data_IF_778598807675
#
_entry.id   IF_778598807675
#
_cell.length_a   1.000
_cell.length_b   1.000
_cell.length_c   1.000
_cell.angle_alpha   90.00
_cell.angle_beta   90.00
_cell.angle_gamma   90.00
#
_symmetry.space_group_name_H-M   'P 1'
#
loop_
_entity.id
_entity.type
_entity.pdbx_description
1 polymer ?
#
# COMPACT_ATOMS: atom_id res chain seq x y z
N UNK A 1 46.61 52.91 -13.40
CA UNK A 1 46.17 52.86 -12.05
C UNK A 1 44.65 52.09 -11.78
N UNK A 2 44.55 50.61 -12.16
CA UNK A 2 43.27 50.17 -12.25
C UNK A 2 43.34 49.43 -11.18
N UNK A 3 42.04 49.72 -10.09
CA UNK A 3 42.11 48.91 -9.11
C UNK A 3 41.20 47.82 -8.90
N UNK A 4 41.80 46.58 -8.98
CA UNK A 4 40.77 45.16 -9.03
C UNK A 4 40.38 44.97 -7.77
N UNK A 5 38.89 44.70 -7.89
CA UNK A 5 37.85 44.49 -6.72
C UNK A 5 37.98 43.08 -6.76
N UNK A 6 38.08 42.27 -5.66
CA UNK A 6 38.14 40.87 -5.23
C UNK A 6 37.02 41.00 -4.34
N UNK A 7 35.79 39.84 -5.29
CA UNK A 7 34.75 39.56 -4.41
C UNK A 7 35.23 38.26 -4.10
N UNK A 8 34.97 38.12 -2.54
CA UNK A 8 34.79 36.57 -1.91
C UNK A 8 33.41 36.21 -1.92
N UNK A 9 33.26 35.35 -2.47
CA UNK A 9 32.17 34.28 -2.52
C UNK A 9 31.80 33.57 -1.10
N UNK A 10 31.79 33.92 -0.22
CA UNK A 10 31.59 33.21 0.95
C UNK A 10 30.11 32.17 0.85
N UNK A 11 30.68 30.75 0.88
CA UNK A 11 29.63 29.51 0.90
C UNK A 11 29.18 29.63 1.80
N UNK A 12 28.23 29.99 2.45
CA UNK A 12 27.43 29.50 3.72
C UNK A 12 27.02 28.06 3.71
N UNK A 13 28.22 27.69 4.48
CA UNK A 13 27.22 26.09 4.81
C UNK A 13 26.23 26.16 6.37
N UNK A 14 24.95 25.62 5.17
CA UNK A 14 23.79 25.76 6.37
C UNK A 14 23.96 24.48 7.29
N UNK A 15 23.86 24.49 8.78
CA UNK A 15 24.34 23.12 9.59
C UNK A 15 22.53 22.47 9.50
N UNK A 16 22.66 21.13 8.81
CA UNK A 16 22.08 20.00 8.57
C UNK A 16 21.35 19.94 9.84
N UNK A 17 20.04 20.74 9.75
CA UNK A 17 19.10 20.00 11.39
C UNK A 17 18.88 18.78 11.37
N UNK A 18 19.71 18.17 12.75
CA UNK A 18 19.15 17.21 12.85
C UNK A 18 17.40 16.88 13.83
N UNK A 19 16.57 16.62 12.95
CA UNK A 19 15.62 16.47 13.67
C UNK A 19 15.65 15.35 14.73
N UNK A 20 16.09 15.78 16.19
CA UNK A 20 15.61 14.69 16.77
C UNK A 20 14.48 14.34 17.34
N UNK A 21 14.07 13.56 16.64
CA UNK A 21 12.92 12.67 17.09
C UNK A 21 12.50 12.85 18.45
N UNK A 22 11.50 14.33 18.86
CA UNK A 22 11.39 14.18 20.36
C UNK A 22 10.22 13.12 20.37
N UNK A 23 10.07 13.03 21.97
CA UNK A 23 9.76 11.65 22.69
C UNK A 23 7.84 12.16 22.60
N UNK A 24 7.78 11.19 21.92
CA UNK A 24 6.07 10.83 20.98
C UNK A 24 5.58 10.88 22.71
N UNK A 25 4.93 12.00 23.13
CA UNK A 25 3.79 12.11 24.00
C UNK A 25 2.62 10.98 23.25
N UNK A 26 2.33 10.29 24.06
CA UNK A 26 1.48 9.30 23.22
C UNK A 26 0.46 9.07 24.72
N UNK A 27 -0.41 10.23 24.76
CA UNK A 27 -1.55 10.25 25.24
C UNK A 27 -2.80 10.15 24.68
N UNK A 28 -3.14 8.74 24.20
CA UNK A 28 -4.28 8.05 23.76
C UNK A 28 -4.62 7.18 24.26
N UNK A 29 -5.70 6.61 24.38
CA UNK A 29 -6.09 5.40 24.91
C UNK A 29 -6.03 4.45 23.92
N UNK A 30 -5.07 3.42 24.25
CA UNK A 30 -4.77 2.24 23.30
C UNK A 30 -5.86 1.23 23.75
N UNK A 31 -6.29 0.82 22.71
CA UNK A 31 -7.64 -0.69 22.98
C UNK A 31 -6.66 -1.23 23.82
N UNK A 32 -5.51 -1.87 23.23
CA UNK A 32 -4.47 -2.65 23.81
C UNK A 32 -3.03 -2.26 24.64
N UNK A 33 -3.05 -2.64 26.01
CA UNK A 33 -1.81 -2.07 26.82
C UNK A 33 -0.68 -2.13 26.12
N UNK A 34 -0.36 -3.22 25.40
CA UNK A 34 1.08 -3.73 24.62
C UNK A 34 1.21 -3.25 23.39
N UNK A 35 2.72 -2.48 23.66
CA UNK A 35 3.27 -1.96 22.26
C UNK A 35 3.89 -2.77 21.72
N UNK A 36 3.44 -3.20 19.90
CA UNK A 36 4.59 -3.75 19.36
C UNK A 36 6.06 -3.38 18.81
N UNK A 37 7.23 -3.69 19.53
CA UNK A 37 8.19 -3.70 19.28
C UNK A 37 8.55 -3.49 17.90
N UNK A 38 9.19 -2.40 17.08
CA UNK A 38 9.32 -2.05 16.24
C UNK A 38 10.36 -3.15 15.19
N UNK A 39 10.03 -3.51 13.98
CA UNK A 39 10.46 -4.77 13.52
C UNK A 39 11.86 -4.16 12.85
N UNK A 40 12.30 -3.03 13.06
CA UNK A 40 13.63 -2.70 12.82
C UNK A 40 14.81 -2.55 13.99
N UNK A 41 13.74 -2.97 15.17
CA UNK A 41 14.56 -3.40 16.54
C UNK A 41 14.99 -4.58 16.57
N UNK A 42 14.13 -5.81 16.03
CA UNK A 42 13.89 -7.48 16.55
C UNK A 42 15.16 -8.00 15.49
N UNK A 43 16.09 -8.14 15.91
CA UNK A 43 17.39 -9.06 15.48
C UNK A 43 17.16 -10.57 15.86
N UNK A 44 16.89 -11.14 14.97
CA UNK A 44 17.20 -12.64 14.81
C UNK A 44 18.46 -13.34 14.63
N UNK A 45 19.56 -13.84 15.65
CA UNK A 45 20.82 -14.44 15.77
C UNK A 45 20.54 -16.05 16.36
N UNK A 46 19.46 -16.89 15.37
CA UNK A 46 19.69 -18.13 15.97
C UNK A 46 20.13 -19.02 14.66
N UNK A 47 20.45 -20.23 14.73
CA UNK A 47 20.46 -21.39 14.06
C UNK A 47 19.17 -21.93 12.96
N UNK A 48 18.23 -21.70 13.18
CA UNK A 48 16.96 -21.59 12.76
C UNK A 48 16.62 -20.83 11.77
N UNK A 49 15.76 -19.08 12.47
CA UNK A 49 15.38 -18.27 11.51
C UNK A 49 16.52 -17.53 10.72
N UNK A 50 17.78 -16.86 11.12
CA UNK A 50 18.63 -16.44 11.08
C UNK A 50 18.87 -17.05 9.25
N UNK A 51 19.34 -18.42 9.07
CA UNK A 51 19.73 -19.14 7.44
C UNK A 51 18.45 -18.70 6.66
N UNK A 52 17.26 -18.60 7.70
CA UNK A 52 16.04 -18.68 6.31
C UNK A 52 15.76 -17.17 5.94
N UNK A 53 15.86 -16.37 6.38
CA UNK A 53 15.99 -14.90 6.81
C UNK A 53 16.49 -14.30 5.38
N UNK A 54 17.82 -14.89 5.59
CA UNK A 54 19.15 -14.63 5.02
C UNK A 54 18.54 -15.18 3.09
N UNK A 55 18.20 -16.38 3.39
CA UNK A 55 17.60 -17.21 2.00
C UNK A 55 16.45 -16.57 1.38
N UNK A 56 15.86 -16.11 2.31
CA UNK A 56 14.19 -15.06 1.57
C UNK A 56 14.81 -13.89 1.12
N UNK A 57 15.37 -12.71 1.82
CA UNK A 57 15.87 -11.66 0.92
C UNK A 57 17.36 -11.88 0.27
N UNK A 58 17.59 -13.05 -0.50
CA UNK A 58 18.76 -13.06 -1.26
C UNK A 58 17.94 -13.61 -2.35
N UNK A 59 17.23 -14.86 -2.41
CA UNK A 59 16.85 -15.88 -3.45
C UNK A 59 15.31 -15.49 -3.42
N UNK A 60 14.20 -15.39 -2.46
CA UNK A 60 13.20 -15.33 -2.48
C UNK A 60 12.31 -14.51 -2.89
N UNK A 61 12.60 -13.16 -2.45
CA UNK A 61 12.00 -11.95 -3.15
C UNK A 61 12.87 -11.81 -4.06
N UNK A 62 14.03 -11.75 -4.65
CA UNK A 62 14.48 -11.45 -6.12
C UNK A 62 13.74 -12.53 -6.91
N UNK A 63 13.36 -13.80 -6.95
CA UNK A 63 12.88 -14.66 -7.47
C UNK A 63 11.26 -14.24 -7.20
N UNK A 64 10.49 -13.83 -6.40
CA UNK A 64 9.42 -13.65 -6.73
C UNK A 64 8.95 -12.10 -7.59
N UNK A 65 9.83 -11.00 -7.49
CA UNK A 65 10.30 -9.86 -8.14
C UNK A 65 9.83 -10.37 -9.85
N UNK A 66 11.06 -11.19 -10.33
CA UNK A 66 11.34 -12.04 -11.80
C UNK A 66 10.28 -12.81 -11.92
N UNK A 67 9.17 -12.93 -11.12
CA UNK A 67 7.85 -13.75 -11.95
C UNK A 67 7.13 -12.60 -11.81
N UNK A 68 6.46 -11.48 -10.47
CA UNK A 68 6.06 -10.25 -11.07
C UNK A 68 6.38 -9.55 -12.51
N UNK A 69 7.62 -9.65 -13.22
CA UNK A 69 8.06 -8.88 -14.32
C UNK A 69 7.55 -10.01 -15.61
N UNK A 70 6.56 -11.12 -14.98
CA UNK A 70 6.18 -11.74 -16.53
C UNK A 70 4.56 -11.35 -16.63
N UNK A 71 3.53 -10.52 -15.84
CA UNK A 71 2.34 -10.37 -16.16
C UNK A 71 2.05 -8.62 -14.99
N UNK A 72 2.95 -9.03 -14.23
CA UNK A 72 2.29 -7.97 -12.83
C UNK A 72 2.55 -6.58 -13.10
N UNK A 73 4.06 -6.63 -13.18
CA UNK A 73 4.75 -5.31 -14.07
C UNK A 73 4.49 -4.89 -14.86
N UNK A 74 4.33 -5.60 -15.87
CA UNK A 74 3.88 -5.58 -17.63
C UNK A 74 2.57 -4.37 -17.14
N UNK A 75 1.38 -4.88 -16.57
CA UNK A 75 0.26 -4.71 -16.44
C UNK A 75 0.31 -3.44 -15.49
N UNK A 76 1.18 -3.00 -14.71
CA UNK A 76 1.05 -1.97 -14.13
C UNK A 76 2.04 -0.39 -15.36
N UNK A 77 2.80 -0.70 -16.00
CA UNK A 77 2.95 -0.39 -16.94
C UNK A 77 2.26 -0.13 -18.05
N UNK A 78 1.84 -0.64 -18.27
CA UNK A 78 -0.07 -0.18 -19.27
C UNK A 78 -0.85 0.52 -18.60
N UNK A 79 -1.37 0.27 -17.46
CA UNK A 79 -1.75 1.37 -16.69
C UNK A 79 -1.61 2.60 -16.73
N UNK A 80 -0.24 2.64 -16.47
CA UNK A 80 0.61 4.22 -16.80
C UNK A 80 0.48 4.44 -18.04
N UNK A 81 0.03 3.78 -19.12
CA UNK A 81 0.59 4.25 -20.58
C UNK A 81 1.64 3.95 -20.76
N UNK A 82 3.11 3.39 -20.25
CA UNK A 82 4.18 3.50 -20.27
C UNK A 82 4.23 2.29 -21.18
N UNK A 83 3.62 1.63 -22.12
CA UNK A 83 4.07 0.37 -22.31
C UNK A 83 2.46 -0.18 -23.05
N UNK A 84 2.24 -0.39 -24.54
CA UNK A 84 0.85 -1.11 -25.13
C UNK A 84 0.88 -2.22 -24.73
N UNK A 85 -0.52 -2.68 -25.04
CA UNK A 85 -1.00 -3.90 -25.00
C UNK A 85 -2.01 -3.78 -24.11
N UNK A 86 -2.98 -5.21 -23.85
CA UNK A 86 -3.72 -5.54 -23.06
C UNK A 86 -3.44 -5.65 -21.84
N UNK A 87 -4.65 -6.08 -20.92
CA UNK A 87 -4.20 -6.58 -19.32
C UNK A 87 -4.01 -8.27 -19.84
N UNK A 88 -3.37 -8.92 -18.81
CA UNK A 88 -2.72 -9.90 -18.70
C UNK A 88 -2.81 -10.71 -17.24
N UNK A 89 -3.48 -11.87 -17.35
CA UNK A 89 -3.33 -13.07 -15.78
C UNK A 89 -4.85 -12.95 -15.12
N UNK A 90 -5.01 -12.88 -14.20
CA UNK A 90 -6.37 -12.89 -13.42
C UNK A 90 -6.60 -11.42 -12.71
N UNK A 91 -7.54 -10.81 -12.62
CA UNK A 91 -8.29 -9.48 -11.97
C UNK A 91 -7.53 -9.29 -10.81
N UNK A 92 -7.11 -10.23 -9.35
CA UNK A 92 -6.19 -10.17 -8.86
C UNK A 92 -4.92 -10.07 -8.56
N UNK A 93 -4.52 -10.20 -9.90
CA UNK A 93 -3.19 -10.21 -9.97
C UNK A 93 -2.32 -8.97 -9.14
N UNK A 94 -2.84 -7.99 -9.63
CA UNK A 94 -1.82 -6.68 -8.82
C UNK A 94 -1.67 -7.13 -7.06
N UNK A 95 -2.32 -7.56 -6.49
CA UNK A 95 -2.38 -8.28 -5.22
C UNK A 95 -0.82 -9.06 -5.21
N UNK A 96 -0.44 -10.00 -6.27
CA UNK A 96 0.50 -10.48 -6.04
C UNK A 96 1.81 -9.89 -5.61
N UNK A 97 1.60 -8.72 -6.94
CA UNK A 97 2.99 -7.56 -6.15
C UNK A 97 3.26 -6.36 -5.01
N UNK A 98 2.10 -5.89 -4.60
CA UNK A 98 2.15 -5.85 -3.84
C UNK A 98 2.56 -6.74 -2.36
N UNK A 99 2.01 -7.79 -2.13
CA UNK A 99 2.43 -9.20 -1.45
C UNK A 99 4.15 -9.31 -1.39
N UNK A 100 4.93 -9.12 -2.84
CA UNK A 100 5.92 -8.89 -2.89
C UNK A 100 6.84 -7.72 -2.39
N UNK A 101 6.26 -6.41 -2.45
CA UNK A 101 6.78 -5.21 -1.61
C UNK A 101 6.71 -5.66 -0.62
N UNK A 102 5.52 -6.09 -0.16
CA UNK A 102 5.29 -6.00 1.48
C UNK A 102 6.68 -6.98 2.07
N UNK A 103 7.08 -8.03 1.47
CA UNK A 103 8.07 -8.91 2.14
C UNK A 103 9.51 -8.48 1.50
N UNK A 104 9.10 -7.90 0.59
CA UNK A 104 10.53 -6.88 0.14
C UNK A 104 10.70 -5.84 1.27
N UNK A 105 9.85 -4.82 1.92
CA UNK A 105 10.13 -4.07 2.70
C UNK A 105 9.95 -4.42 4.21
N UNK A 106 9.80 -5.97 4.73
CA UNK A 106 9.99 -6.69 5.83
C UNK A 106 11.55 -6.87 5.85
N UNK A 107 11.77 -7.18 4.69
CA UNK A 107 13.49 -7.79 4.52
C UNK A 107 14.40 -6.57 4.99
N UNK A 108 13.45 -5.54 4.48
CA UNK A 108 14.45 -4.07 4.38
C UNK A 108 14.55 -3.52 5.46
N UNK A 109 13.68 -3.99 6.54
CA UNK A 109 13.46 -3.82 8.15
C UNK A 109 14.75 -4.30 8.82
N UNK A 110 14.46 -5.43 8.82
CA UNK A 110 15.75 -6.63 9.48
C UNK A 110 16.71 -6.03 8.51
N UNK A 111 17.61 -6.32 7.07
CA UNK A 111 18.49 -5.84 6.83
C UNK A 111 18.91 -5.03 5.58
N UNK A 112 18.88 -4.09 5.77
CA UNK A 112 19.37 -2.63 4.65
C UNK A 112 19.67 -3.13 3.34
N UNK A 113 18.86 -2.98 2.55
CA UNK A 113 19.82 -3.25 1.11
C UNK A 113 19.25 -2.10 0.20
N UNK A 114 20.49 -0.97 -0.25
CA UNK A 114 20.22 0.13 -0.85
C UNK A 114 19.36 -0.53 -2.67
N UNK A 115 19.93 -1.78 -3.09
CA UNK A 115 19.34 -2.06 -4.33
C UNK A 115 18.13 -2.30 -4.41
N UNK A 116 17.58 -3.13 -3.12
CA UNK A 116 16.11 -3.68 -2.93
C UNK A 116 15.21 -2.09 -2.91
N UNK A 117 15.92 -1.59 -1.83
CA UNK A 117 14.87 -0.03 -1.60
C UNK A 117 15.07 0.70 -3.17
N UNK A 118 16.40 0.77 -3.87
CA UNK A 118 15.91 1.33 -5.11
C UNK A 118 14.36 0.87 -6.28
N UNK A 119 14.83 -0.63 -6.18
CA UNK A 119 13.46 -1.50 -6.93
C UNK A 119 12.35 -1.18 -6.42
N UNK A 120 12.23 -0.98 -5.17
CA UNK A 120 10.63 -0.58 -4.20
C UNK A 120 10.29 0.64 -4.63
N UNK A 121 11.29 1.95 -4.95
CA UNK A 121 11.50 2.95 -4.76
C UNK A 121 10.40 3.08 -6.65
N UNK A 122 11.31 2.51 -7.60
CA UNK A 122 11.05 2.50 -8.58
C UNK A 122 9.39 1.71 -8.92
N UNK A 123 9.16 0.75 -8.44
CA UNK A 123 7.80 0.42 -8.37
C UNK A 123 6.88 1.40 -7.62
N UNK A 124 7.21 2.01 -6.81
CA UNK A 124 6.11 3.06 -6.14
C UNK A 124 5.94 4.28 -7.06
N UNK A 125 7.25 4.61 -7.72
CA UNK A 125 6.77 5.67 -8.75
C UNK A 125 6.22 5.27 -10.07
N UNK A 126 5.92 3.78 -10.31
CA UNK A 126 4.94 3.21 -11.40
C UNK A 126 3.94 2.92 -10.78
N UNK A 127 3.24 2.80 -9.65
CA UNK A 127 2.15 2.67 -9.29
C UNK A 127 1.54 4.37 -8.84
N UNK A 128 2.18 5.27 -8.69
CA UNK A 128 1.93 6.49 -8.39
C UNK A 128 1.47 7.03 -9.75
N UNK A 129 1.84 6.35 -11.00
CA UNK A 129 2.03 7.14 -12.67
C UNK A 129 0.70 5.86 -13.23
N UNK A 130 0.29 4.89 -12.91
CA UNK A 130 -0.40 3.73 -12.95
C UNK A 130 -1.86 4.52 -12.33
N UNK A 131 -1.94 5.17 -11.22
CA UNK A 131 -2.94 5.63 -10.03
C UNK A 131 -3.81 6.93 -11.00
N UNK A 132 -5.23 6.18 -10.91
CA UNK A 132 -6.05 7.69 -11.86
C UNK A 132 -6.15 8.59 -10.80
N UNK A 133 -6.15 9.85 -11.09
CA UNK A 133 -6.42 11.67 -10.71
C UNK A 133 -7.41 11.16 -9.68
N UNK A 134 -8.66 10.10 -9.67
CA UNK A 134 -9.47 10.24 -8.27
C UNK A 134 -8.78 9.18 -7.03
N UNK A 135 -7.35 8.62 -7.17
CA UNK A 135 -7.46 7.63 -6.81
C UNK A 135 -7.10 6.23 -6.81
N UNK A 136 -8.31 5.88 -7.76
CA UNK A 136 -8.09 4.65 -8.32
C UNK A 136 -7.00 3.93 -8.73
N UNK A 137 -7.03 2.37 -8.58
CA UNK A 137 -5.84 2.02 -8.83
C UNK A 137 -6.10 0.54 -8.66
N UNK A 138 -6.41 -0.54 -9.89
CA UNK A 138 -6.36 -1.71 -10.30
C UNK A 138 -6.61 -1.89 -11.77
N UNK A 139 -5.31 -2.50 -11.78
CA UNK A 139 -4.73 -2.21 -13.33
C UNK A 139 -5.34 -2.94 -14.60
N UNK A 140 -6.39 -4.26 -14.19
CA UNK A 140 -7.42 -4.72 -15.17
C UNK A 140 -8.56 -3.97 -15.69
N UNK A 141 -8.45 -3.69 -14.90
CA UNK A 141 -9.93 -1.91 -15.05
C UNK A 141 -9.36 -1.01 -16.06
N UNK A 142 -8.25 -0.50 -15.61
CA UNK A 142 -7.71 0.75 -15.89
C UNK A 142 -7.31 0.62 -17.26
N UNK A 143 -6.61 -0.68 -17.63
CA UNK A 143 -6.25 -1.22 -18.89
C UNK A 143 -7.61 -1.45 -19.90
N UNK A 144 -8.58 -2.09 -19.62
CA UNK A 144 -10.28 -2.21 -19.91
C UNK A 144 -11.08 -1.03 -20.27
N UNK A 145 -10.34 -0.41 -19.22
CA UNK A 145 -11.50 0.83 -19.53
C UNK A 145 -13.12 0.27 -19.21
N UNK A 146 -14.08 1.38 -19.89
CA UNK A 146 -15.69 0.86 -18.96
C UNK A 146 -15.95 -0.60 -20.46
N UNK A 147 -14.70 -1.18 -21.24
CA UNK A 147 -15.54 -2.45 -21.91
C UNK A 147 -14.76 -3.73 -20.61
N UNK A 148 -14.11 -3.28 -19.57
CA UNK A 148 -13.63 -4.49 -19.22
C UNK A 148 -14.84 -5.63 -18.96
N UNK A 149 -14.05 -6.84 -19.49
CA UNK A 149 -15.03 -8.36 -19.65
C UNK A 149 -14.94 -9.01 -18.40
N UNK A 150 -15.79 -9.94 -17.92
CA UNK A 150 -15.86 -11.01 -17.14
C UNK A 150 -15.76 -10.19 -15.72
N UNK A 151 -14.31 -10.76 -14.89
CA UNK A 151 -14.33 -11.02 -13.78
C UNK A 151 -14.33 -8.99 -13.47
N UNK A 152 -13.51 -8.40 -14.06
CA UNK A 152 -13.14 -7.09 -13.62
C UNK A 152 -14.76 -6.20 -13.50
N UNK A 153 -15.85 -6.58 -14.47
CA UNK A 153 -17.13 -6.07 -14.05
C UNK A 153 -17.37 -5.01 -15.32
N UNK A 154 -18.56 -4.81 -15.14
CA UNK A 154 -18.78 -3.01 -15.78
C UNK A 154 -18.71 -2.52 -15.62
N UNK A 155 -18.84 -2.24 -14.42
CA UNK A 155 -18.58 -1.25 -13.67
C UNK A 155 -17.62 -0.92 -12.32
N UNK A 156 -16.99 -0.26 -11.70
CA UNK A 156 -16.48 0.24 -10.27
C UNK A 156 -16.79 -0.70 -9.11
N UNK A 157 -16.61 -1.01 -8.29
CA UNK A 157 -16.65 -1.84 -7.15
C UNK A 157 -18.24 -2.41 -7.26
N UNK A 158 -18.81 -3.07 -8.04
CA UNK A 158 -20.14 -3.51 -7.99
C UNK A 158 -20.01 -5.13 -8.29
N UNK A 159 -18.37 -5.44 -8.82
CA UNK A 159 -17.99 -7.04 -8.67
C UNK A 159 -17.73 -7.43 -7.96
N UNK A 160 -17.87 -6.92 -6.85
CA UNK A 160 -16.75 -7.46 -5.39
C UNK A 160 -17.31 -8.87 -5.03
N UNK A 161 -18.48 -9.00 -4.93
CA UNK A 161 -19.08 -10.51 -4.39
C UNK A 161 -19.48 -10.93 -5.33
N UNK A 162 -19.39 -11.31 -6.88
CA UNK A 162 -19.68 -11.81 -8.17
C UNK A 162 -21.14 -11.17 -8.20
N UNK A 163 -21.28 -9.85 -8.12
CA UNK A 163 -22.87 -8.97 -8.12
C UNK A 163 -23.21 -8.94 -9.53
N UNK A 164 -22.56 -8.60 -10.52
CA UNK A 164 -23.57 -8.37 -12.03
C UNK A 164 -23.22 -9.71 -12.59
N UNK A 165 -21.64 -10.28 -12.81
CA UNK A 165 -21.67 -10.73 -13.55
C UNK A 165 -21.28 -12.51 -12.86
N UNK A 166 -21.15 -12.41 -12.01
CA UNK A 166 -21.54 -13.85 -10.87
C UNK A 166 -19.48 -14.38 -10.81
N UNK A 167 -18.63 -13.09 -11.01
CA UNK A 167 -17.33 -13.59 -11.05
C UNK A 167 -17.13 -12.15 -9.90
N UNK A 168 -15.63 -12.57 -8.63
CA UNK A 168 -15.77 -11.68 -8.02
C UNK A 168 -14.73 -10.92 -8.71
N UNK A 169 -14.68 -8.82 -9.06
CA UNK A 169 -13.62 -8.42 -9.26
C UNK A 169 -12.20 -8.03 -8.19
N UNK A 170 -12.25 -8.62 -7.42
CA UNK A 170 -11.43 -8.16 -6.16
C UNK A 170 -10.09 -7.02 -5.85
N UNK A 171 -11.36 -6.00 -6.33
CA UNK A 171 -10.30 -4.71 -6.24
C UNK A 171 -10.65 -4.02 -4.95
N UNK A 172 -11.18 -4.57 -4.01
CA UNK A 172 -10.90 -4.29 -2.29
C UNK A 172 -10.10 -5.28 -1.71
N UNK A 173 -9.81 -6.30 -2.50
CA UNK A 173 -8.75 -7.45 -2.15
C UNK A 173 -7.79 -6.78 -2.65
N UNK A 174 -7.53 -5.93 -3.82
CA UNK A 174 -6.22 -6.02 -4.52
C UNK A 174 -5.50 -4.21 -3.54
N UNK A 175 -6.38 -3.56 -3.25
CA UNK A 175 -6.94 -2.57 -2.01
C UNK A 175 -6.52 -2.66 -0.97
N UNK A 176 -6.77 -4.07 -0.11
CA UNK A 176 -6.49 -4.49 1.03
C UNK A 176 -4.58 -4.64 1.33
N UNK A 177 -4.18 -5.03 0.21
CA UNK A 177 -2.67 -5.73 0.27
C UNK A 177 -1.98 -4.13 -0.37
N UNK A 178 -2.50 -4.06 -1.10
CA UNK A 178 -1.43 -2.64 -1.46
C UNK A 178 -1.51 -1.29 -0.27
N UNK A 179 -2.44 -1.45 0.83
CA UNK A 179 -2.41 -0.95 1.88
C UNK A 179 -1.62 -0.84 3.12
N UNK A 180 -1.60 -2.45 2.89
CA UNK A 180 -0.46 -3.04 4.08
C UNK A 180 0.95 -3.09 3.62
N UNK A 181 1.04 -3.27 2.11
CA UNK A 181 2.37 -3.16 1.41
C UNK A 181 3.04 -1.61 1.81
N UNK A 182 2.19 -0.52 1.42
CA UNK A 182 2.57 0.74 1.78
C UNK A 182 2.77 1.00 3.17
N UNK A 183 2.14 0.54 4.01
CA UNK A 183 2.62 0.41 5.64
C UNK A 183 3.76 0.01 6.32
N UNK A 184 3.67 -1.46 5.33
CA UNK A 184 5.01 -2.05 5.67
C UNK A 184 6.21 -1.24 5.28
N UNK A 185 6.18 -1.08 3.99
CA UNK A 185 7.08 -0.05 3.25
C UNK A 185 7.60 1.46 4.36
N UNK A 186 6.64 2.23 4.27
CA UNK A 186 6.54 3.28 5.55
C UNK A 186 7.42 2.74 7.15
N UNK A 187 7.17 1.72 7.35
CA UNK A 187 7.27 1.34 8.96
C UNK A 187 9.23 1.27 8.52
N UNK A 188 9.47 0.51 7.57
CA UNK A 188 10.72 0.06 7.17
C UNK A 188 11.64 0.90 6.68
N UNK A 189 11.26 2.12 6.24
CA UNK A 189 12.07 3.16 5.14
C UNK A 189 11.71 4.52 5.80
N UNK A 190 11.02 4.73 6.25
CA UNK A 190 10.05 6.15 6.98
C UNK A 190 9.90 7.10 5.49
N UNK A 191 9.68 6.50 4.34
CA UNK A 191 9.37 7.00 3.13
C UNK A 191 7.80 7.10 3.04
N UNK A 192 7.44 7.54 3.06
CA UNK A 192 6.21 8.47 2.55
C UNK A 192 5.37 8.04 1.50
N UNK A 193 5.67 7.67 0.43
CA UNK A 193 5.59 7.82 -1.00
C UNK A 193 4.66 6.49 -1.67
N UNK A 194 5.08 5.95 -0.69
CA UNK A 194 4.01 4.74 -1.16
C UNK A 194 2.77 4.79 -0.23
N UNK A 195 2.52 5.42 1.13
CA UNK A 195 1.59 5.39 2.14
C UNK A 195 0.55 6.84 0.80
N UNK A 196 1.47 7.40 0.43
CA UNK A 196 0.52 8.74 -0.21
C UNK A 196 -0.27 8.00 -1.06
N UNK A 197 -0.03 7.45 -1.95
CA UNK A 197 -0.61 6.24 -2.71
C UNK A 197 -1.71 5.71 -2.29
N UNK A 198 -1.77 5.23 -1.03
CA UNK A 198 -2.59 4.16 -0.60
C UNK A 198 -3.56 5.21 0.01
N UNK A 199 -3.09 6.30 0.87
CA UNK A 199 -4.03 7.53 1.30
C UNK A 199 -5.15 7.56 0.01
N UNK A 200 -4.81 8.17 -0.74
CA UNK A 200 -5.52 8.77 -2.23
C UNK A 200 -6.42 7.13 -2.53
N UNK A 201 -6.42 5.89 -2.21
CA UNK A 201 -7.25 4.96 -2.85
C UNK A 201 -7.96 4.92 -1.54
N UNK A 202 -7.75 5.02 -0.17
CA UNK A 202 -8.58 5.26 0.83
C UNK A 202 -9.42 5.73 0.93
N UNK A 203 -9.38 7.37 0.60
CA UNK A 203 -9.80 8.78 0.29
C UNK A 203 -11.07 8.51 -0.46
N UNK A 204 -10.79 7.42 -1.39
CA UNK A 204 -11.99 7.48 -3.17
C UNK A 204 -12.74 6.31 -2.43
N UNK A 205 -12.13 5.01 -1.47
CA UNK A 205 -12.94 4.59 -0.80
C UNK A 205 -13.66 4.57 0.12
N UNK A 206 -13.33 5.35 1.21
CA UNK A 206 -14.42 6.24 2.04
C UNK A 206 -15.31 6.71 1.56
N UNK A 207 -15.44 7.79 0.48
CA UNK A 207 -16.14 8.28 -0.53
C UNK A 207 -16.83 7.56 -1.21
N UNK A 208 -17.08 6.58 -1.71
CA UNK A 208 -17.52 5.62 -2.26
C UNK A 208 -18.29 4.65 -1.52
N UNK A 209 -18.03 4.12 -0.33
CA UNK A 209 -18.90 2.95 0.28
C UNK A 209 -18.98 3.86 1.69
N UNK A 210 -19.98 3.59 2.54
CA UNK A 210 -20.53 3.89 3.76
C UNK A 210 -22.38 3.91 3.85
N UNK A 211 -22.36 4.71 5.08
CA UNK A 211 -24.23 4.78 5.46
C UNK A 211 -24.68 5.60 4.38
N UNK A 212 -24.27 6.81 3.72
CA UNK A 212 -24.35 7.96 3.07
C UNK A 212 -25.66 7.50 1.86
N UNK A 213 -26.48 8.55 1.33
CA UNK A 213 -27.34 8.24 0.49
C UNK A 213 -26.44 7.67 -0.71
N UNK A 214 -25.72 8.56 -1.29
CA UNK A 214 -25.09 8.47 -2.44
C UNK A 214 -23.81 7.17 -2.56
N UNK A 215 -23.54 5.98 -1.12
CA UNK A 215 -22.45 5.52 -0.82
C UNK A 215 -23.01 4.15 -1.37
N UNK A 216 -21.99 3.41 -1.99
CA UNK A 216 -22.38 2.05 -2.17
C UNK A 216 -22.31 0.90 -0.53
N UNK A 217 -23.44 0.11 -0.13
CA UNK A 217 -24.04 -0.38 1.44
C UNK A 217 -24.08 -1.98 0.92
N UNK A 218 -23.32 -2.32 -0.72
CA UNK A 218 -23.12 -3.46 -0.41
C UNK A 218 -21.82 -4.46 0.43
N UNK A 219 -21.67 -5.61 0.44
CA UNK A 219 -20.70 -5.91 1.39
C UNK A 219 -19.51 -6.14 0.21
N UNK A 220 -17.74 -5.70 0.72
CA UNK A 220 -16.98 -5.82 0.29
C UNK A 220 -16.68 -7.23 0.27
N UNK A 221 -15.87 -7.79 -1.03
CA UNK A 221 -16.47 -9.03 -1.32
C UNK A 221 -15.19 -9.97 -0.74
N UNK A 222 -14.08 -9.29 -0.20
CA UNK A 222 -12.99 -9.69 0.85
C UNK A 222 -12.78 -9.26 1.83
N UNK A 223 -12.40 -9.66 3.44
CA UNK A 223 -11.71 -9.19 4.47
C UNK A 223 -10.56 -8.62 4.63
N UNK A 224 -9.56 -8.84 3.63
CA UNK A 224 -8.71 -7.93 2.97
C UNK A 224 -8.36 -6.20 3.60
N UNK A 225 -9.21 -5.85 2.44
CA UNK A 225 -9.60 -4.69 2.84
C UNK A 225 -9.55 -4.05 4.62
N UNK A 226 -10.12 -4.70 5.83
CA UNK A 226 -10.43 -4.50 6.40
C UNK A 226 -8.82 -5.05 7.62
N UNK A 227 -8.13 -5.82 7.18
CA UNK A 227 -6.92 -6.19 7.70
C UNK A 227 -5.81 -4.96 6.83
N UNK A 228 -5.72 -4.96 6.00
CA UNK A 228 -5.22 -3.54 4.99
C UNK A 228 -5.34 -1.79 6.42
N UNK A 229 -6.79 -1.96 6.46
CA UNK A 229 -7.33 -0.65 7.11
C UNK A 229 -6.82 -1.09 9.09
N UNK A 230 -6.53 -1.72 9.16
CA UNK A 230 -6.20 -2.05 11.04
C UNK A 230 -4.66 -1.77 10.57
N UNK A 231 -3.82 -2.24 9.98
CA UNK A 231 -2.49 -2.49 9.53
C UNK A 231 -1.87 -0.66 9.53
N UNK A 232 -3.11 0.13 8.65
CA UNK A 232 -2.98 1.69 8.33
C UNK A 232 -3.42 2.15 10.03
N UNK A 233 -4.28 2.16 10.55
CA UNK A 233 -4.78 2.36 11.88
C UNK A 233 -3.58 2.62 12.54
N UNK A 234 -3.35 1.37 13.20
CA UNK A 234 -1.91 1.01 14.21
C UNK A 234 -0.69 1.80 13.21
N UNK A 235 -0.25 1.89 12.32
CA UNK A 235 0.95 2.45 11.68
C UNK A 235 1.12 4.24 12.11
N UNK A 236 -0.34 4.71 11.82
CA UNK A 236 -0.76 6.38 11.80
C UNK A 236 -1.37 6.72 13.25
N UNK A 237 -1.26 6.08 14.34
CA UNK A 237 -2.52 6.32 15.08
C UNK A 237 -1.83 7.72 15.86
N UNK A 238 -1.09 8.62 15.26
CA UNK A 238 -1.38 9.84 15.53
C UNK A 238 -2.22 10.81 15.01
N UNK A 239 -2.72 11.70 15.74
CA UNK A 239 -3.89 12.25 15.71
C UNK A 239 -4.84 13.49 14.55
N UNK A 240 -3.75 13.29 13.57
CA UNK A 240 -4.13 14.18 12.18
C UNK A 240 -4.91 13.04 11.40
N UNK A 241 -4.67 11.43 11.62
CA UNK A 241 -5.54 10.77 10.87
C UNK A 241 -5.79 9.35 11.50
N UNK A 242 -6.77 10.60 12.54
CA UNK A 242 -8.36 9.55 13.07
C UNK A 242 -8.87 9.22 11.73
N UNK A 243 -8.54 8.54 10.81
CA UNK A 243 -9.47 7.94 9.88
C UNK A 243 -10.12 6.79 10.30
N UNK A 244 -11.37 7.30 11.14
CA UNK A 244 -12.20 6.71 11.76
C UNK A 244 -12.10 4.92 11.40
N UNK A 245 -11.67 3.89 12.41
CA UNK A 245 -12.45 2.93 12.81
C UNK A 245 -13.97 3.39 12.65
N UNK A 246 -14.37 4.65 12.76
CA UNK A 246 -15.82 4.35 12.53
C UNK A 246 -16.37 4.33 11.09
N UNK A 247 -15.82 4.72 9.88
CA UNK A 247 -16.18 4.53 8.49
C UNK A 247 -15.81 2.62 8.21
N UNK A 248 -14.53 2.51 8.79
CA UNK A 248 -14.90 0.99 8.67
C UNK A 248 -15.44 0.27 9.78
N UNK A 249 -15.58 1.25 10.82
CA UNK A 249 -16.79 0.56 11.88
C UNK A 249 -18.23 0.63 11.27
N UNK A 250 -18.18 0.82 9.84
CA UNK A 250 -19.70 0.48 9.51
C UNK A 250 -19.57 -0.42 8.65
N UNK A 251 -18.21 -0.83 8.20
CA UNK A 251 -17.88 -1.94 7.80
C UNK A 251 -17.81 -2.98 8.96
N UNK A 252 -17.60 -2.90 10.17
CA UNK A 252 -17.22 -3.92 11.20
C UNK A 252 -19.15 -4.14 11.78
N UNK A 253 -19.41 -3.27 11.45
CA UNK A 253 -21.02 -3.34 11.69
C UNK A 253 -21.65 -4.13 10.89
N UNK A 254 -21.54 -3.77 9.47
CA UNK A 254 -21.95 -5.01 8.33
C UNK A 254 -21.56 -6.02 8.70
N UNK A 255 -20.42 -6.57 9.17
CA UNK A 255 -19.97 -8.21 9.63
C UNK A 255 -20.35 -8.96 10.64
N UNK A 256 -21.07 -7.84 11.53
CA UNK A 256 -21.73 -8.21 12.86
C UNK A 256 -22.94 -8.06 11.98
N UNK A 257 -23.48 -7.45 11.63
CA UNK A 257 -24.89 -7.52 10.97
C UNK A 257 -25.34 -8.96 10.05
N UNK A 258 -24.10 -8.96 9.41
CA UNK A 258 -24.00 -10.80 8.53
C UNK A 258 -23.54 -11.70 9.43
N UNK A 259 -23.19 -11.68 10.40
CA UNK A 259 -23.06 -12.83 11.56
C UNK A 259 -24.79 -13.10 12.31
N UNK A 260 -25.00 -12.25 12.51
CA UNK A 260 -26.78 -12.15 12.82
C UNK A 260 -27.48 -12.68 11.73
N UNK A 261 -27.03 -12.59 10.64
CA UNK A 261 -28.03 -13.25 9.49
C UNK A 261 -27.52 -14.69 9.08
N UNK A 262 -26.56 -15.24 10.00
CA UNK A 262 -26.17 -16.47 9.83
C UNK A 262 -26.28 -17.87 11.19
N UNK A 263 -27.32 -16.99 12.21
CA UNK A 263 -28.15 -17.47 12.72
C UNK A 263 -29.61 -17.49 13.04
#
# INVERSE_FOLDING_TARGET
MTKGIILFVGAAVLPAAVYAAGPDAQTGSRDYPVNPVPMSQVHLNDVFWKPRIDINSSVTVPSCFKKCEETRIPNFRRAAKLQDGGFQGDPFDDSDLYKVCEGAAYSLASKPDAALNKQLDALIVLFGKAQQPDGYLYTSRIIHGDKAPGRAGPVRWLNEMGGVTGDDSHELYNAGHMIEAAVAHYQATDNRAFLDIAVKLADLIQKTWGPGPEQLKISPGHQEIGLGGYRWHQALSSRRYRFGCWHIGGFWQCLRDAQQWLQ
#
